data_IF_174291574154
#
_entry.id   IF_174291574154
#
_cell.length_a   1.000
_cell.length_b   1.000
_cell.length_c   1.000
_cell.angle_alpha   90.00
_cell.angle_beta   90.00
_cell.angle_gamma   90.00
#
_symmetry.space_group_name_H-M   'P 1'
#
loop_
_entity.id
_entity.type
_entity.pdbx_description
1 polymer ?
#
# COMPACT_ATOMS: atom_id res chain seq x y z
N UNK A 1 -9.79 -2.07 7.30
CA UNK A 1 -8.69 -1.35 7.29
C UNK A 1 -7.71 -1.04 6.18
N UNK A 2 -7.88 -0.31 5.86
CA UNK A 2 -6.62 0.44 4.42
C UNK A 2 -5.47 0.13 5.45
N UNK A 3 -4.49 -0.30 4.61
CA UNK A 3 -2.83 0.01 5.80
C UNK A 3 -2.78 1.36 5.84
N UNK A 4 -1.84 1.79 7.08
CA UNK A 4 -0.89 2.87 7.23
C UNK A 4 0.12 2.87 5.80
N UNK A 5 0.18 4.23 5.08
CA UNK A 5 1.64 4.24 4.71
C UNK A 5 2.77 4.09 5.10
N UNK A 6 3.69 3.39 4.79
CA UNK A 6 4.90 3.00 5.42
C UNK A 6 6.17 4.13 4.23
N UNK A 7 6.52 4.76 4.30
CA UNK A 7 7.43 5.60 3.64
C UNK A 7 9.02 5.39 4.19
N UNK A 8 10.34 5.64 3.96
CA UNK A 8 11.56 5.42 4.87
C UNK A 8 12.50 6.24 3.39
N UNK A 9 12.55 7.12 4.13
CA UNK A 9 13.93 7.76 2.97
C UNK A 9 15.51 8.61 4.26
N UNK A 10 16.12 8.05 3.48
CA UNK A 10 18.14 7.95 3.76
C UNK A 10 18.26 7.68 5.09
N UNK A 11 17.89 5.95 5.01
CA UNK A 11 18.20 5.17 5.84
C UNK A 11 17.76 5.94 7.51
N UNK A 12 17.16 6.84 7.67
CA UNK A 12 16.82 7.21 8.71
C UNK A 12 14.76 6.01 8.56
N UNK A 13 14.94 5.83 9.59
CA UNK A 13 13.01 5.64 9.52
C UNK A 13 12.42 6.75 9.78
N UNK A 14 12.37 7.70 9.24
CA UNK A 14 11.48 9.09 9.69
C UNK A 14 9.94 9.02 9.70
N UNK A 15 9.64 8.69 10.42
CA UNK A 15 8.43 7.91 11.40
C UNK A 15 7.79 6.80 11.32
N UNK A 16 8.35 6.44 12.91
CA UNK A 16 7.77 4.92 12.94
C UNK A 16 6.19 5.09 13.18
N UNK A 17 5.88 5.25 12.45
CA UNK A 17 4.56 5.20 11.98
C UNK A 17 4.08 3.31 12.22
N UNK A 18 4.32 2.97 12.89
CA UNK A 18 3.07 1.46 13.78
C UNK A 18 2.09 2.40 14.33
N UNK A 19 1.77 3.90 14.51
CA UNK A 19 0.63 4.40 14.22
C UNK A 19 0.23 5.07 13.30
N UNK A 20 -1.46 5.21 13.43
CA UNK A 20 -2.29 5.10 12.06
C UNK A 20 -2.08 6.20 11.62
N UNK A 21 -1.26 6.19 10.21
CA UNK A 21 -1.55 6.96 9.14
C UNK A 21 -2.61 7.77 9.19
N UNK A 22 -3.21 8.88 9.41
CA UNK A 22 -4.47 10.16 10.13
C UNK A 22 -5.60 9.30 9.58
N UNK A 23 -5.86 9.37 10.28
CA UNK A 23 -7.72 8.88 9.64
C UNK A 23 -8.33 9.44 8.25
N UNK A 24 -8.12 8.13 7.43
CA UNK A 24 -8.60 8.48 6.02
C UNK A 24 -10.03 8.64 5.86
N UNK A 25 -11.34 9.26 6.51
CA UNK A 25 -12.52 9.13 7.00
C UNK A 25 -13.44 9.95 5.73
N UNK A 26 -12.77 9.03 4.17
CA UNK A 26 -13.19 9.33 3.26
C UNK A 26 -13.88 8.81 2.43
N UNK A 27 -14.30 7.34 3.27
CA UNK A 27 -15.05 6.54 2.77
C UNK A 27 -16.31 6.00 3.60
N UNK A 28 -18.10 6.58 3.30
CA UNK A 28 -19.19 6.71 4.28
C UNK A 28 -19.16 5.81 4.97
N UNK A 29 -18.68 4.01 5.15
CA UNK A 29 -18.92 3.12 6.13
C UNK A 29 -17.47 2.70 7.01
N UNK A 30 -16.76 4.23 7.20
CA UNK A 30 -15.42 3.56 8.32
C UNK A 30 -16.12 4.11 9.50
N UNK A 31 -16.20 3.24 10.56
CA UNK A 31 -16.60 3.56 12.10
C UNK A 31 -15.86 4.54 12.48
N UNK A 32 -16.61 5.40 12.75
CA UNK A 32 -16.51 7.10 13.20
C UNK A 32 -15.79 7.56 14.85
N UNK A 33 -15.67 6.19 14.98
CA UNK A 33 -15.74 5.77 16.84
C UNK A 33 -14.05 6.21 17.40
N UNK A 34 -12.67 5.93 16.62
CA UNK A 34 -11.82 5.84 17.05
C UNK A 34 -10.99 6.88 16.90
N UNK A 35 -10.96 8.26 18.34
CA UNK A 35 -10.49 9.15 18.05
C UNK A 35 -9.65 9.14 19.56
N UNK A 36 -8.93 9.16 19.59
CA UNK A 36 -7.94 10.44 20.19
C UNK A 36 -6.56 10.65 19.53
N UNK A 37 -6.56 11.73 18.09
CA UNK A 37 -5.51 12.20 18.04
C UNK A 37 -5.30 13.66 19.08
N UNK A 38 -3.88 13.13 19.77
CA UNK A 38 -3.32 13.95 20.59
C UNK A 38 -2.43 15.05 20.01
N UNK A 39 -2.18 14.92 18.59
CA UNK A 39 -0.95 16.23 17.81
C UNK A 39 -2.01 16.84 17.08
N UNK A 40 -1.95 18.60 17.41
CA UNK A 40 -2.91 18.80 16.45
C UNK A 40 -2.16 19.38 15.67
N UNK A 41 -1.13 18.81 14.66
CA UNK A 41 -0.52 19.20 13.68
C UNK A 41 -0.85 18.81 12.21
N UNK A 42 -1.71 19.88 11.78
CA UNK A 42 -2.05 19.88 10.75
C UNK A 42 -2.28 18.75 9.40
N UNK A 43 -3.41 18.38 10.15
CA UNK A 43 -4.39 16.87 9.05
C UNK A 43 -4.19 17.78 7.67
N UNK A 44 -3.50 17.42 6.80
CA UNK A 44 -3.40 18.46 5.61
C UNK A 44 -4.54 17.37 4.64
N UNK A 45 -5.36 16.04 4.85
CA UNK A 45 -6.31 15.72 4.38
C UNK A 45 -7.36 16.44 4.77
N UNK A 46 -7.17 17.41 5.88
CA UNK A 46 -8.73 18.43 5.86
C UNK A 46 -8.80 19.59 5.08
N UNK A 47 -7.25 19.85 4.83
CA UNK A 47 -7.28 21.17 3.94
C UNK A 47 -7.63 20.44 2.17
N UNK A 48 -7.55 19.69 1.85
CA UNK A 48 -7.99 19.05 0.69
C UNK A 48 -9.41 18.42 0.90
N UNK A 49 -10.05 19.16 -0.40
CA UNK A 49 -11.11 18.80 -0.88
C UNK A 49 -11.74 17.62 -0.86
N UNK A 50 -12.62 17.33 -0.04
CA UNK A 50 -13.57 15.58 0.31
C UNK A 50 -13.48 14.87 -0.77
N UNK A 51 -13.81 15.19 -2.60
CA UNK A 51 -14.08 14.85 -3.68
C UNK A 51 -12.38 14.14 -3.69
N UNK A 52 -11.52 14.61 -3.51
CA UNK A 52 -9.67 14.86 -4.01
C UNK A 52 -9.57 13.84 -2.80
N UNK A 53 -9.67 13.83 -1.23
CA UNK A 53 -9.46 12.82 -0.44
C UNK A 53 -10.12 11.48 -0.83
N UNK A 54 -11.49 11.33 -1.28
CA UNK A 54 -12.37 10.17 -1.78
C UNK A 54 -11.85 9.19 -2.86
N UNK A 55 -11.73 10.31 -3.86
CA UNK A 55 -10.83 9.46 -5.12
C UNK A 55 -9.59 8.72 -4.46
N UNK A 56 -8.40 9.72 -4.29
CA UNK A 56 -6.87 8.88 -3.61
C UNK A 56 -7.45 7.48 -2.54
N UNK A 57 -8.25 7.61 -1.39
CA UNK A 57 -8.58 6.76 -0.82
C UNK A 57 -8.76 5.67 -1.71
N UNK A 58 -10.39 5.51 -2.73
CA UNK A 58 -10.28 4.46 -3.34
C UNK A 58 -9.18 3.75 -3.57
N UNK A 59 -7.88 4.36 -4.22
CA UNK A 59 -6.86 4.05 -5.02
C UNK A 59 -5.41 3.46 -3.98
N UNK A 60 -5.41 3.87 -2.77
CA UNK A 60 -5.15 2.97 -1.32
C UNK A 60 -5.21 1.72 -0.89
N UNK A 61 -4.08 0.94 -0.91
CA UNK A 61 -4.31 -0.36 -0.98
C UNK A 61 -2.75 -1.08 0.35
N UNK A 62 -3.49 -2.22 1.19
CA UNK A 62 -2.76 -2.48 1.83
C UNK A 62 -1.65 -3.35 1.09
N UNK A 63 -0.37 -3.99 1.15
CA UNK A 63 0.14 -4.92 0.60
C UNK A 63 0.41 -5.40 1.78
N UNK A 64 0.77 -6.98 2.16
CA UNK A 64 1.65 -7.64 3.02
C UNK A 64 2.23 -8.72 2.38
N UNK A 65 3.30 -9.20 2.20
CA UNK A 65 4.18 -10.65 2.09
C UNK A 65 4.57 -11.10 3.49
N UNK A 66 4.51 -12.74 2.80
CA UNK A 66 4.39 -13.92 3.60
C UNK A 66 5.25 -14.81 3.57
N UNK A 67 5.90 -15.30 4.12
CA UNK A 67 6.94 -16.87 3.82
C UNK A 67 6.18 -17.65 3.36
N UNK A 68 7.06 -18.85 3.03
CA UNK A 68 6.37 -20.36 2.92
C UNK A 68 5.87 -20.80 3.99
N UNK A 69 5.89 -20.40 5.27
CA UNK A 69 4.99 -20.16 6.47
C UNK A 69 4.05 -20.24 7.14
N UNK A 70 3.45 -19.17 5.90
CA UNK A 70 2.09 -18.07 6.57
C UNK A 70 2.66 -16.66 7.91
N UNK A 71 3.82 -16.51 7.83
CA UNK A 71 4.38 -15.86 8.48
C UNK A 71 4.53 -14.59 7.66
N UNK A 72 3.97 -13.48 8.32
CA UNK A 72 3.62 -12.15 7.95
C UNK A 72 5.09 -11.57 7.87
N UNK A 73 5.96 -11.80 6.30
CA UNK A 73 7.20 -10.68 6.24
C UNK A 73 7.40 -9.22 6.20
N UNK A 74 6.56 -8.16 5.43
CA UNK A 74 6.56 -7.41 5.45
C UNK A 74 4.92 -6.57 5.23
N UNK A 75 4.86 -5.48 5.49
CA UNK A 75 3.19 -4.92 5.14
C UNK A 75 3.85 -3.16 5.06
N UNK A 76 3.34 -2.69 3.98
CA UNK A 76 3.02 -1.34 3.68
C UNK A 76 1.89 -1.36 2.71
N UNK A 77 1.60 0.28 2.75
CA UNK A 77 0.75 0.49 1.76
C UNK A 77 1.08 0.90 -0.09
N UNK A 78 0.10 0.67 -0.95
CA UNK A 78 0.23 1.11 -1.98
C UNK A 78 -0.46 1.69 -2.82
N UNK A 79 -0.57 2.23 -4.15
CA UNK A 79 -1.17 2.97 -5.00
C UNK A 79 -1.24 2.84 -6.25
N UNK A 80 -2.54 2.26 -6.84
CA UNK A 80 -3.23 2.35 -8.11
C UNK A 80 -2.56 3.09 -9.02
N UNK A 81 -1.64 2.83 -10.01
CA UNK A 81 -1.94 3.78 -10.76
C UNK A 81 -1.86 3.35 -12.31
N UNK A 82 -1.84 3.62 -13.34
CA UNK A 82 -1.93 3.70 -14.85
C UNK A 82 -0.07 3.18 -15.26
N UNK A 83 -0.12 2.22 -16.09
CA UNK A 83 1.06 1.49 -16.22
C UNK A 83 1.30 1.32 -17.90
N UNK A 84 1.54 2.04 -18.90
CA UNK A 84 2.01 1.64 -19.97
C UNK A 84 2.57 0.48 -20.22
N UNK A 85 2.25 -0.32 -21.29
CA UNK A 85 2.79 -1.66 -20.99
C UNK A 85 2.82 -2.14 -22.72
N UNK A 86 3.29 -2.88 -23.33
CA UNK A 86 2.78 -3.39 -25.03
C UNK A 86 1.98 -3.95 -25.07
N UNK A 87 1.06 -4.77 -24.37
CA UNK A 87 -0.02 -4.93 -24.15
C UNK A 87 -1.33 -4.01 -23.80
N UNK A 88 -0.99 -2.60 -23.89
CA UNK A 88 -1.81 -1.32 -23.14
C UNK A 88 -1.98 -1.21 -22.05
N UNK A 89 -2.29 -0.28 -21.53
CA UNK A 89 -2.35 0.43 -20.40
C UNK A 89 -2.95 -0.59 -19.17
N UNK A 90 -2.43 -1.34 -17.99
CA UNK A 90 -3.04 -2.29 -17.12
C UNK A 90 -2.69 -0.75 -15.42
N UNK A 91 -3.74 -1.15 -14.66
CA UNK A 91 -4.05 -1.13 -13.61
C UNK A 91 -2.92 -2.06 -12.62
N UNK A 92 -2.06 -1.28 -12.32
CA UNK A 92 -0.50 -2.00 -11.07
C UNK A 92 -0.88 -0.91 -9.57
N UNK A 93 -0.04 -1.68 -8.82
CA UNK A 93 0.25 -1.01 -7.68
C UNK A 93 1.72 -0.46 -7.98
N UNK A 94 1.76 0.96 -7.24
CA UNK A 94 3.29 1.30 -6.91
C UNK A 94 3.71 1.09 -5.14
N UNK A 95 4.70 0.60 -4.99
CA UNK A 95 4.98 -0.01 -3.48
C UNK A 95 6.33 0.28 -3.25
N UNK A 96 6.90 -0.23 -1.61
CA UNK A 96 8.01 0.05 -1.74
C UNK A 96 8.35 -1.69 -1.89
N UNK A 97 9.88 -1.59 -2.07
CA UNK A 97 10.39 -2.93 -2.95
C UNK A 97 11.05 -4.20 -1.50
N UNK A 98 10.71 -3.00 -0.19
CA UNK A 98 11.02 -3.71 0.90
C UNK A 98 9.75 -4.66 1.31
N UNK A 99 8.44 -4.90 0.44
CA UNK A 99 7.55 -5.85 0.45
C UNK A 99 8.42 -6.95 0.05
N UNK A 100 9.31 -7.50 -1.05
CA UNK A 100 9.59 -8.42 -1.44
C UNK A 100 11.29 -8.70 -1.33
N UNK A 101 11.83 -7.79 -0.13
CA UNK A 101 13.36 -7.44 -0.33
C UNK A 101 13.68 -8.65 1.27
N UNK A 102 14.81 -9.18 0.56
CA UNK A 102 15.50 -10.06 1.84
C UNK A 102 15.69 -10.31 2.82
N UNK A 103 15.67 -10.60 4.00
CA UNK A 103 16.06 -10.14 5.27
C UNK A 103 17.57 -10.81 5.30
N UNK A 104 17.69 -11.33 4.64
CA UNK A 104 19.55 -12.67 4.35
C UNK A 104 20.27 -11.38 4.14
N UNK A 105 20.15 -10.75 2.99
CA UNK A 105 20.97 -10.29 1.44
C UNK A 105 19.70 -8.92 1.16
N UNK A 106 20.02 -7.59 1.57
CA UNK A 106 19.46 -6.45 1.47
C UNK A 106 19.60 -6.06 -0.01
N UNK A 107 20.65 -6.44 -0.74
CA UNK A 107 20.71 -6.30 -2.20
C UNK A 107 20.31 -7.17 -2.94
N UNK A 108 18.91 -8.28 -2.43
CA UNK A 108 18.03 -9.27 -3.34
C UNK A 108 16.93 -9.33 -3.10
N UNK A 109 15.50 -9.61 -3.53
CA UNK A 109 14.69 -10.05 -3.26
C UNK A 109 14.75 -11.53 -2.90
N UNK A 110 13.22 -11.91 -1.92
CA UNK A 110 13.54 -13.26 -1.60
C UNK A 110 12.09 -13.48 -2.63
N UNK A 111 12.24 -14.88 -3.44
CA UNK A 111 11.47 -15.35 -4.77
C UNK A 111 10.30 -15.86 -3.80
N UNK A 112 10.28 -16.98 -2.68
CA UNK A 112 9.61 -17.16 -2.09
C UNK A 112 8.68 -16.53 -1.59
N UNK A 113 8.81 -15.54 -1.09
CA UNK A 113 7.65 -14.02 -0.44
C UNK A 113 6.30 -14.73 -1.24
N UNK A 114 4.57 -14.59 -0.86
CA UNK A 114 3.91 -14.81 -1.44
C UNK A 114 3.29 -12.92 -1.07
N UNK A 115 2.67 -12.39 -2.03
CA UNK A 115 2.29 -10.84 -1.67
C UNK A 115 0.83 -11.30 -1.81
N UNK A 116 -0.05 -10.73 -0.45
CA UNK A 116 -1.23 -10.74 -0.53
C UNK A 116 -1.59 -8.70 -0.92
N UNK A 117 -2.57 -8.58 -1.34
CA UNK A 117 -3.09 -7.06 -1.39
C UNK A 117 -4.68 -6.60 -1.07
N UNK A 118 -4.67 -6.40 -0.13
CA UNK A 118 -6.20 -5.46 0.79
C UNK A 118 -6.68 -4.49 -0.04
N UNK A 119 -7.51 -4.57 -0.56
CA UNK A 119 -8.40 -3.55 -1.13
C UNK A 119 -9.57 -2.98 -0.56
N UNK A 120 -9.84 -2.15 -0.84
CA UNK A 120 -11.77 -1.51 0.01
C UNK A 120 -12.69 -2.08 -1.20
N UNK A 121 -13.86 -2.08 -0.38
CA UNK A 121 -14.14 -3.00 0.87
C UNK A 121 -14.00 -4.13 1.12
N UNK A 122 -12.95 -4.42 2.14
CA UNK A 122 -12.22 -5.85 2.21
C UNK A 122 -12.29 -7.13 1.21
N UNK A 123 -12.07 -6.73 0.21
CA UNK A 123 -11.47 -7.71 -0.91
C UNK A 123 -9.73 -7.68 -0.40
N UNK A 124 -9.88 -9.23 -1.12
CA UNK A 124 -8.79 -9.86 -0.90
C UNK A 124 -8.04 -10.74 -1.88
N UNK A 125 -6.43 -10.10 -2.41
CA UNK A 125 -6.18 -10.52 -3.72
C UNK A 125 -4.82 -11.47 -3.87
N UNK A 126 -4.34 -12.43 -4.56
CA UNK A 126 -2.83 -12.03 -4.70
C UNK A 126 -2.18 -10.98 -5.38
N UNK A 127 -0.92 -10.65 -5.22
CA UNK A 127 0.04 -9.40 -6.10
C UNK A 127 0.64 -10.39 -6.87
N UNK A 128 0.99 -10.19 -7.57
CA UNK A 128 2.61 -10.72 -8.87
C UNK A 128 3.67 -9.15 -8.56
N UNK A 129 4.74 -10.07 -8.06
CA UNK A 129 5.96 -9.18 -8.89
C UNK A 129 5.99 -8.54 -10.48
N UNK A 130 5.95 -7.53 -11.03
CA UNK A 130 5.80 -6.83 -12.16
C UNK A 130 7.59 -6.40 -12.72
N UNK A 131 7.80 -5.86 -11.86
CA UNK A 131 8.91 -4.68 -11.94
C UNK A 131 9.51 -4.46 -10.14
N UNK A 132 10.64 -4.27 -10.42
CA UNK A 132 11.05 -3.54 -8.99
C UNK A 132 12.35 -2.85 -9.08
N UNK A 133 13.04 -1.63 -8.24
CA UNK A 133 14.72 -1.56 -8.08
C UNK A 133 14.59 -1.26 -6.38
N UNK A 134 15.46 -1.95 -5.79
CA UNK A 134 15.68 -2.05 -4.88
C UNK A 134 16.81 -1.04 -4.16
N UNK A 135 17.50 -0.33 -5.04
CA UNK A 135 18.32 1.21 -4.72
C UNK A 135 17.68 2.00 -4.61
N UNK A 136 16.20 2.33 -5.23
CA UNK A 136 15.33 3.03 -5.03
C UNK A 136 14.41 2.66 -4.56
N UNK A 137 14.38 1.79 -3.70
CA UNK A 137 13.22 1.39 -2.98
C UNK A 137 11.72 0.83 -3.26
N UNK A 138 11.68 1.06 -5.13
CA UNK A 138 10.22 1.27 -5.39
C UNK A 138 9.94 -0.34 -6.07
N UNK A 139 8.54 -1.13 -6.23
CA UNK A 139 8.16 -2.45 -6.67
C UNK A 139 6.98 -1.97 -6.96
N UNK A 140 6.51 -2.68 -8.51
CA UNK A 140 5.47 -2.76 -9.28
C UNK A 140 5.14 -3.99 -8.89
N UNK A 141 3.80 -4.19 -8.73
CA UNK A 141 3.01 -5.35 -8.33
C UNK A 141 1.87 -5.55 -9.17
N UNK A 142 1.32 -6.37 -9.89
CA UNK A 142 -0.18 -6.69 -10.31
C UNK A 142 -0.94 -7.39 -9.52
N UNK A 143 -2.31 -7.23 -10.02
CA UNK A 143 -3.34 -7.88 -9.16
C UNK A 143 -3.84 -9.19 -10.18
N UNK A 144 -3.72 -10.74 -9.44
CA UNK A 144 -4.33 -11.41 -10.09
C UNK A 144 -6.05 -10.78 -10.33
N UNK A 145 -6.37 -11.58 -11.59
CA UNK A 145 -7.76 -11.16 -12.30
C UNK A 145 -8.80 -11.51 -11.79
N UNK A 146 -8.80 -11.40 -10.35
CA UNK A 146 -10.82 -11.45 -9.60
C UNK A 146 -11.30 -10.26 -8.86
N UNK A 147 -10.92 -8.83 -9.21
CA UNK A 147 -11.69 -8.13 -8.67
C UNK A 147 -12.53 -7.19 -9.55
N UNK A 148 -13.73 -7.12 -8.46
CA UNK A 148 -14.71 -5.84 -9.32
C UNK A 148 -14.13 -4.67 -9.20
N UNK A 149 -13.29 -4.31 -9.54
CA UNK A 149 -12.95 -2.55 -9.58
C UNK A 149 -13.76 -1.58 -9.31
N UNK A 150 -14.16 -0.97 -8.02
CA UNK A 150 -15.05 -0.39 -8.03
C UNK A 150 -14.56 1.19 -9.22
N UNK A 151 -15.52 1.00 -10.18
CA UNK A 151 -14.99 1.90 -11.42
C UNK A 151 -15.44 3.36 -10.72
N UNK A 152 -15.01 4.34 -11.10
CA UNK A 152 -15.36 5.67 -10.74
C UNK A 152 -16.46 6.23 -11.14
#
# INVERSE_FOLDING_TARGET
>A
MPPPLVLEFDSELLDHFEEQFGELCAWKGYPSDVIPCRSVEFCIWKSLRTKVVSDISRRVVSLSSFDAGYSRYFSCTGLFIKWPGSRGTRSVILTSASLVRSRRNVDNIDNDLRIEVLLPPKQRANGRLEFYNLNYNIAIVSVEKSFRCIRP
#
